data_IF_548277654979
#
_entry.id   IF_548277654979
#
_cell.length_a   1.000
_cell.length_b   1.000
_cell.length_c   1.000
_cell.angle_alpha   90.00
_cell.angle_beta   90.00
_cell.angle_gamma   90.00
#
_symmetry.space_group_name_H-M   'P 1'
#
loop_
_entity.id
_entity.type
_entity.pdbx_description
1 polymer ?
#
# COMPACT_ATOMS: atom_id res chain seq x y z
N UNK A 1 21.13 -19.13 36.19
CA UNK A 1 20.59 -18.08 35.41
C UNK A 1 20.25 -18.23 33.72
N UNK A 2 19.45 -18.33 33.53
CA UNK A 2 19.30 -19.26 32.00
C UNK A 2 18.58 -17.14 31.44
N UNK A 3 18.95 -16.60 30.38
CA UNK A 3 18.63 -15.89 29.68
C UNK A 3 17.55 -15.79 29.03
N UNK A 4 15.88 -15.50 29.14
CA UNK A 4 15.40 -15.17 27.91
C UNK A 4 15.82 -14.38 27.22
N UNK A 5 16.40 -14.49 26.18
CA UNK A 5 16.24 -13.81 24.65
C UNK A 5 14.78 -14.16 24.16
N UNK A 6 13.53 -13.54 24.21
CA UNK A 6 12.54 -13.58 23.65
C UNK A 6 12.61 -13.87 21.97
N UNK A 7 12.83 -14.80 21.61
CA UNK A 7 12.16 -15.25 20.53
C UNK A 7 10.88 -14.88 20.07
N UNK A 8 10.71 -13.90 19.08
CA UNK A 8 9.50 -14.23 18.56
C UNK A 8 9.12 -14.91 17.63
N UNK A 9 8.14 -15.63 18.31
CA UNK A 9 7.71 -17.14 17.72
C UNK A 9 6.67 -16.60 16.57
N UNK A 10 7.50 -16.66 15.04
CA UNK A 10 6.69 -16.44 14.05
C UNK A 10 5.56 -17.50 13.40
N UNK A 11 5.79 -18.56 14.21
CA UNK A 11 4.35 -19.14 13.97
C UNK A 11 2.92 -18.47 14.60
N UNK A 12 3.42 -17.89 15.58
CA UNK A 12 1.87 -17.66 16.50
C UNK A 12 1.90 -16.07 16.02
N UNK A 13 2.68 -15.30 15.42
CA UNK A 13 2.43 -14.18 14.82
C UNK A 13 1.83 -14.34 13.37
N UNK A 14 1.95 -15.27 12.60
CA UNK A 14 1.34 -15.67 11.13
C UNK A 14 0.21 -16.33 11.35
N UNK A 15 0.10 -17.20 12.49
CA UNK A 15 -1.48 -17.39 13.20
C UNK A 15 -2.13 -16.07 13.42
N UNK A 16 -1.75 -15.33 14.35
CA UNK A 16 -2.53 -14.09 14.79
C UNK A 16 -2.77 -13.02 13.51
N UNK A 17 -1.80 -12.73 12.61
CA UNK A 17 -2.11 -11.87 11.34
C UNK A 17 -2.78 -12.74 10.69
N UNK A 18 -2.70 -13.81 10.12
CA UNK A 18 -4.36 -14.48 9.93
C UNK A 18 -5.53 -14.52 10.21
N UNK A 19 -5.69 -14.41 11.64
CA UNK A 19 -6.78 -14.71 12.25
C UNK A 19 -7.66 -13.01 11.82
N UNK A 20 -6.52 -11.89 11.93
CA UNK A 20 -6.69 -10.51 11.67
C UNK A 20 -7.15 -10.05 10.30
N UNK A 21 -6.32 -10.94 9.24
CA UNK A 21 -6.89 -11.17 7.99
C UNK A 21 -8.30 -11.41 8.15
N UNK A 22 -8.52 -12.54 8.37
CA UNK A 22 -9.83 -13.25 8.15
C UNK A 22 -10.76 -12.40 8.64
N UNK A 23 -11.04 -11.72 9.65
CA UNK A 23 -11.60 -10.58 10.91
C UNK A 23 -11.95 -9.30 10.42
N UNK A 24 -10.81 -8.92 9.37
CA UNK A 24 -10.84 -7.69 8.49
C UNK A 24 -11.97 -8.32 7.31
N UNK A 25 -11.80 -9.30 6.33
CA UNK A 25 -12.45 -9.67 5.59
C UNK A 25 -14.19 -9.63 5.81
N UNK A 26 -14.19 -10.58 7.37
CA UNK A 26 -15.59 -10.53 7.45
C UNK A 26 -16.78 -9.48 7.61
N UNK A 27 -15.66 -8.59 8.43
CA UNK A 27 -16.24 -7.13 8.67
C UNK A 27 -16.63 -6.56 7.37
N UNK A 28 -15.68 -6.58 6.49
CA UNK A 28 -16.01 -5.73 4.94
C UNK A 28 -16.80 -5.77 4.07
N UNK A 29 -17.41 -7.75 4.20
CA UNK A 29 -18.47 -8.35 3.70
C UNK A 29 -19.67 -7.99 4.69
N UNK A 30 -20.19 -7.95 6.22
CA UNK A 30 -21.20 -7.56 6.74
C UNK A 30 -20.87 -6.02 6.52
N UNK A 31 -20.03 -5.11 6.44
CA UNK A 31 -20.30 -3.57 6.01
C UNK A 31 -21.34 -3.77 4.09
N UNK A 32 -20.32 -4.38 3.49
CA UNK A 32 -21.25 -4.20 2.26
C UNK A 32 -22.25 -4.54 2.07
N UNK A 33 -22.97 -6.11 3.06
CA UNK A 33 -24.29 -6.38 3.19
C UNK A 33 -24.62 -5.25 3.52
N UNK A 34 -24.77 -4.77 4.85
CA UNK A 34 -25.16 -3.63 5.40
C UNK A 34 -25.89 -2.50 4.87
N UNK A 35 -24.76 -2.14 3.59
CA UNK A 35 -24.87 -0.91 2.97
C UNK A 35 -26.17 -1.32 1.90
N UNK A 36 -26.24 -2.64 1.29
CA UNK A 36 -27.27 -2.95 0.20
C UNK A 36 -28.46 -3.56 1.00
N UNK A 37 -28.65 -3.22 2.62
CA UNK A 37 -30.12 -3.46 3.15
C UNK A 37 -30.44 -2.22 3.90
N UNK A 38 -30.12 -1.12 3.58
CA UNK A 38 -30.62 0.15 4.23
C UNK A 38 -30.28 0.34 5.68
N UNK A 39 -28.86 0.50 5.81
CA UNK A 39 -28.31 0.58 6.93
C UNK A 39 -28.88 1.13 8.05
N UNK A 40 -28.67 0.99 9.33
CA UNK A 40 -28.71 2.07 11.01
C UNK A 40 -27.84 2.50 10.81
N UNK A 41 -27.47 3.90 10.96
CA UNK A 41 -26.36 4.46 10.77
C UNK A 41 -24.93 4.28 12.05
N UNK A 42 -26.12 3.53 12.91
CA UNK A 42 -25.30 2.80 14.28
C UNK A 42 -24.56 1.43 13.51
N UNK A 43 -24.93 0.90 13.51
CA UNK A 43 -24.10 -0.76 12.50
C UNK A 43 -23.60 0.00 11.38
N UNK A 44 -23.67 0.78 10.92
CA UNK A 44 -22.18 1.23 10.01
C UNK A 44 -20.92 1.70 10.45
N UNK A 45 -21.39 2.61 11.54
CA UNK A 45 -20.48 3.57 12.56
C UNK A 45 -20.00 2.49 13.21
N UNK A 46 -20.20 1.38 13.70
CA UNK A 46 -19.68 0.30 14.50
C UNK A 46 -18.79 -0.70 14.04
N UNK A 47 -19.47 -1.61 13.01
CA UNK A 47 -18.52 -2.00 12.08
C UNK A 47 -17.36 -1.09 11.32
N UNK A 48 -17.63 0.24 10.67
CA UNK A 48 -16.32 1.01 10.15
C UNK A 48 -15.36 1.29 11.61
N UNK A 49 -15.72 1.44 12.73
CA UNK A 49 -14.69 1.67 14.50
C UNK A 49 -14.22 0.32 14.40
N UNK A 50 -15.22 -1.34 14.19
CA UNK A 50 -14.04 -2.08 14.24
C UNK A 50 -13.17 -2.87 12.97
N UNK A 51 -13.47 -2.08 12.17
CA UNK A 51 -12.42 -2.52 10.81
C UNK A 51 -10.97 -1.65 11.17
N UNK A 52 -11.38 -0.48 11.32
CA UNK A 52 -10.15 0.15 12.00
C UNK A 52 -9.41 0.16 13.28
N UNK A 53 -9.69 -0.77 14.02
CA UNK A 53 -9.17 -1.13 15.15
C UNK A 53 -8.67 -2.76 14.77
N UNK A 54 -9.15 -3.20 14.01
CA UNK A 54 -8.60 -4.75 13.42
C UNK A 54 -7.17 -3.98 12.77
N UNK A 55 -7.57 -3.12 12.05
CA UNK A 55 -6.46 -2.93 10.81
C UNK A 55 -5.18 -2.11 11.71
N UNK A 56 -5.53 -1.43 12.43
CA UNK A 56 -4.83 -0.93 13.47
C UNK A 56 -3.59 -1.84 13.89
N UNK A 57 -4.50 -2.83 14.48
CA UNK A 57 -3.61 -3.91 15.16
C UNK A 57 -2.83 -5.11 14.38
N UNK A 58 -3.54 -5.36 13.01
CA UNK A 58 -2.58 -5.44 12.11
C UNK A 58 -1.25 -5.14 11.60
N UNK A 59 -1.62 -3.90 11.58
CA UNK A 59 -0.50 -3.08 11.55
C UNK A 59 0.80 -2.62 12.46
N UNK A 60 0.34 -3.15 13.95
CA UNK A 60 1.54 -3.19 15.09
C UNK A 60 2.19 -5.11 15.00
N UNK A 61 1.26 -5.70 14.50
CA UNK A 61 1.75 -7.35 14.42
C UNK A 61 2.43 -7.10 12.82
N UNK A 62 2.28 -6.91 11.83
CA UNK A 62 3.26 -6.34 10.96
C UNK A 62 4.55 -5.66 11.17
N UNK A 63 4.07 -4.53 12.06
CA UNK A 63 5.41 -4.39 12.75
C UNK A 63 6.31 -4.77 13.48
N UNK A 64 6.49 -5.76 14.12
CA UNK A 64 7.40 -6.81 15.08
C UNK A 64 7.33 -8.02 13.97
N UNK A 65 6.80 -8.33 12.64
CA UNK A 65 6.85 -9.44 12.02
C UNK A 65 8.30 -8.90 11.21
N UNK A 66 8.66 -10.41 11.09
CA UNK A 66 10.14 -10.10 10.08
C UNK A 66 9.64 -9.50 8.90
N UNK A 67 10.90 -8.88 7.92
CA UNK A 67 10.46 -8.26 6.28
C UNK A 67 9.94 -9.24 5.40
N UNK A 68 10.58 -10.64 5.77
CA UNK A 68 9.67 -11.33 4.59
C UNK A 68 7.96 -11.88 5.34
N UNK A 69 7.85 -11.66 5.96
CA UNK A 69 6.68 -12.45 6.35
C UNK A 69 5.66 -11.14 5.98
N UNK A 70 6.09 -9.73 6.34
CA UNK A 70 5.71 -8.38 5.97
C UNK A 70 5.28 -8.49 4.68
N UNK A 71 6.47 -8.63 3.88
CA UNK A 71 6.40 -9.04 2.19
C UNK A 71 5.16 -9.71 1.70
N UNK A 72 5.10 -11.16 2.41
CA UNK A 72 4.05 -12.14 1.78
C UNK A 72 2.29 -11.63 1.95
N UNK A 73 2.22 -10.48 2.98
CA UNK A 73 1.57 -9.69 2.90
C UNK A 73 0.69 -8.80 2.20
N UNK A 74 1.38 -8.15 1.46
CA UNK A 74 1.48 -7.43 0.51
C UNK A 74 0.46 -7.07 -0.53
N UNK A 75 -0.15 -8.22 -1.00
CA UNK A 75 -1.03 -8.78 -1.84
C UNK A 75 -2.36 -8.20 -1.16
N UNK A 76 -2.17 -9.44 -0.13
CA UNK A 76 -3.56 -9.14 0.69
C UNK A 76 -3.58 -7.77 1.39
N UNK A 77 -3.37 -6.96 2.03
CA UNK A 77 -3.14 -5.56 2.02
C UNK A 77 -4.18 -4.51 0.89
N UNK A 78 -3.63 -5.07 -0.51
CA UNK A 78 -3.72 -4.42 -2.09
C UNK A 78 -5.42 -5.36 -2.41
N UNK A 79 -5.42 -6.21 -1.76
CA UNK A 79 -6.88 -6.64 -1.94
C UNK A 79 -7.71 -6.28 -0.84
N UNK A 80 -7.53 -5.88 0.44
CA UNK A 80 -8.10 -5.04 1.15
C UNK A 80 -8.66 -3.77 1.03
N UNK A 81 -7.67 -2.62 -0.01
CA UNK A 81 -7.60 -1.60 -0.52
C UNK A 81 -8.49 -1.72 -0.98
N UNK A 82 -8.46 -2.49 -2.73
CA UNK A 82 -9.81 -2.37 -2.87
C UNK A 82 -10.96 -2.66 -2.75
N UNK A 83 -11.67 -3.35 -1.84
CA UNK A 83 -12.68 -3.81 -1.64
C UNK A 83 -12.62 -2.35 -0.58
N UNK A 84 -12.32 -1.83 0.65
CA UNK A 84 -12.88 -0.75 1.23
C UNK A 84 -13.20 0.48 -0.42
N UNK A 85 -12.20 0.64 -1.03
CA UNK A 85 -12.61 1.79 -1.96
C UNK A 85 -14.27 1.40 -2.72
N UNK A 86 -14.20 0.04 -3.19
CA UNK A 86 -15.89 0.08 -3.42
C UNK A 86 -16.46 0.34 -2.55
N UNK A 87 -16.80 -0.36 -1.14
CA UNK A 87 -17.47 0.41 -0.43
C UNK A 87 -17.93 1.46 -0.21
N UNK A 88 -16.62 2.58 -0.39
CA UNK A 88 -16.82 4.08 0.11
C UNK A 88 -17.08 4.61 -1.27
N UNK A 89 -17.14 4.21 -2.40
CA UNK A 89 -18.41 3.90 -3.67
C UNK A 89 -19.77 4.02 -3.20
N UNK A 90 -20.35 2.88 -2.65
CA UNK A 90 -21.75 2.82 -2.34
C UNK A 90 -21.97 3.24 -1.41
N UNK A 91 -21.38 4.07 -0.37
CA UNK A 91 -22.22 4.53 0.56
C UNK A 91 -22.86 5.87 0.38
N UNK A 92 -22.50 6.73 -0.59
CA UNK A 92 -23.23 7.84 -0.98
C UNK A 92 -24.63 7.37 -1.33
N UNK A 93 -24.72 6.27 -1.86
CA UNK A 93 -26.00 5.35 -2.53
C UNK A 93 -26.79 5.29 -1.20
N UNK A 94 -26.28 4.69 -0.91
CA UNK A 94 -26.78 3.88 0.62
C UNK A 94 -27.18 4.86 1.78
N UNK A 95 -26.51 6.14 1.95
CA UNK A 95 -26.95 6.95 2.90
C UNK A 95 -27.99 7.74 2.25
N UNK A 96 -27.97 8.24 0.84
CA UNK A 96 -28.91 8.60 0.10
C UNK A 96 -30.31 7.69 -0.22
N UNK A 97 -30.33 6.65 0.07
CA UNK A 97 -31.79 5.95 0.13
C UNK A 97 -32.62 5.78 1.40
N UNK A 98 -31.32 5.58 2.73
CA UNK A 98 -31.88 6.13 4.03
C UNK A 98 -32.42 7.30 4.24
N UNK A 99 -31.76 7.87 3.93
CA UNK A 99 -32.52 9.63 4.16
C UNK A 99 -33.62 9.92 3.68
N UNK A 100 -34.00 9.23 2.37
CA UNK A 100 -34.96 9.21 1.38
C UNK A 100 -36.14 8.45 1.79
N UNK A 101 -35.66 7.35 2.73
CA UNK A 101 -37.45 7.31 3.53
C UNK A 101 -37.40 8.22 4.70
N UNK A 102 -36.34 8.20 5.32
CA UNK A 102 -36.59 9.53 6.74
C UNK A 102 -37.31 10.20 6.46
N UNK A 103 -37.19 10.75 5.27
CA UNK A 103 -37.35 12.40 4.82
C UNK A 103 -38.98 12.07 4.11
N UNK A 104 -39.25 10.94 3.76
CA UNK A 104 -40.78 10.62 3.07
C UNK A 104 -41.92 10.73 4.58
N UNK A 105 -41.08 9.58 5.53
CA UNK A 105 -41.93 9.59 6.50
C UNK A 105 -42.04 11.11 7.61
N UNK A 106 -40.99 11.99 7.12
CA UNK A 106 -41.37 13.43 7.64
C UNK A 106 -42.13 14.32 6.90
N UNK A 107 -42.18 14.19 5.65
CA UNK A 107 -42.78 14.75 5.06
C UNK A 107 -44.52 14.34 4.90
N UNK A 108 -44.64 13.47 4.70
CA UNK A 108 -45.94 12.52 5.39
C UNK A 108 -46.82 12.82 6.42
N UNK A 109 -45.83 13.02 7.53
CA UNK A 109 -46.21 13.45 9.19
C UNK A 109 -46.67 15.15 8.90
N UNK A 110 -45.80 15.71 8.22
CA UNK A 110 -46.29 17.35 7.70
C UNK A 110 -47.48 17.20 6.91
N UNK A 111 -47.42 16.88 6.39
CA UNK A 111 -48.61 16.06 5.71
C UNK A 111 -50.21 16.09 6.36
N UNK A 112 -50.23 15.43 7.01
CA UNK A 112 -51.05 14.57 8.51
C UNK A 112 -51.23 15.97 9.37
N UNK A 113 -50.17 16.55 9.61
CA UNK A 113 -50.46 17.64 10.76
C UNK A 113 -50.99 19.13 9.98
N UNK A 114 -50.90 19.03 8.25
CA UNK A 114 -51.41 20.17 7.35
C UNK A 114 -53.29 19.78 7.33
N UNK A 115 -53.37 18.38 7.12
CA UNK A 115 -54.88 17.66 6.90
C UNK A 115 -55.40 18.32 8.29
N UNK A 116 -54.88 18.03 9.61
CA UNK A 116 -55.78 18.15 10.74
C UNK A 116 -55.78 19.60 11.25
N UNK A 117 -54.74 20.62 10.97
CA UNK A 117 -54.95 22.16 10.45
C UNK A 117 -56.41 22.31 9.51
N UNK A 118 -55.65 22.13 8.41
CA UNK A 118 -57.58 22.11 7.49
C UNK A 118 -58.70 22.04 8.07
N UNK A 119 -58.82 21.24 8.99
CA UNK A 119 -60.05 20.51 9.26
C UNK A 119 -60.42 21.75 10.76
N UNK A 120 -59.05 21.85 11.00
CA UNK A 120 -59.72 22.76 12.11
C UNK A 120 -60.04 24.78 11.56
N UNK A 121 -59.33 25.01 10.76
CA UNK A 121 -59.96 25.95 9.64
C UNK A 121 -61.24 25.90 9.38
N UNK A 122 -61.32 24.60 8.55
CA UNK A 122 -62.96 24.15 8.40
C UNK A 122 -63.86 24.35 9.75
N UNK A 123 -63.76 24.20 10.72
CA UNK A 123 -64.48 23.74 11.82
C UNK A 123 -64.23 25.80 12.12
N UNK A 124 -63.39 26.43 12.27
CA UNK A 124 -63.42 27.94 12.73
C UNK A 124 -64.25 28.73 11.64
N UNK A 125 -64.85 28.05 10.33
CA UNK A 125 -65.47 28.74 9.42
C UNK A 125 -66.77 28.48 10.19
N UNK A 126 -67.47 27.71 11.18
CA UNK A 126 -68.83 27.91 11.63
C UNK A 126 -69.23 29.04 11.90
N UNK A 127 -70.21 29.44 11.58
CA UNK A 127 -70.78 31.41 12.15
C UNK A 127 -71.01 31.52 13.71
N UNK A 128 -71.40 30.03 14.26
CA UNK A 128 -71.77 29.87 15.58
C UNK A 128 -71.33 29.22 16.41
N UNK A 129 -70.11 29.05 16.01
CA UNK A 129 -68.54 28.41 17.06
C UNK A 129 -68.70 29.45 18.41
N UNK A 130 -69.05 29.38 19.57
CA UNK A 130 -69.08 29.38 21.18
C UNK A 130 -67.15 29.89 21.16
N UNK A 131 -67.20 31.45 21.83
CA UNK A 131 -66.00 32.30 21.84
C UNK A 131 -65.32 31.65 22.27
N UNK A 132 -64.89 30.61 23.25
CA UNK A 132 -64.16 29.73 24.15
C UNK A 132 -63.83 28.68 22.93
N UNK A 133 -64.33 27.93 22.51
CA UNK A 133 -64.12 26.74 20.98
C UNK A 133 -63.22 27.03 20.34
N UNK A 134 -63.69 28.83 19.22
CA UNK A 134 -63.38 29.59 18.42
C UNK A 134 -61.96 29.48 19.09
N UNK A 135 -61.59 30.12 20.11
CA UNK A 135 -60.19 30.18 20.78
C UNK A 135 -59.44 29.35 21.42
N UNK A 136 -59.82 28.36 21.43
CA UNK A 136 -59.17 27.07 21.55
C UNK A 136 -58.71 26.32 20.16
N UNK A 137 -59.36 26.54 19.05
CA UNK A 137 -59.42 26.00 17.95
C UNK A 137 -58.20 26.86 16.75
N UNK A 138 -58.21 28.53 17.11
CA UNK A 138 -57.37 28.86 16.67
C UNK A 138 -55.56 28.62 17.43
N UNK A 139 -55.73 28.51 18.52
CA UNK A 139 -54.71 28.11 19.11
C UNK A 139 -53.75 26.75 19.07
N UNK A 140 -55.18 26.36 18.70
CA UNK A 140 -54.85 24.11 17.88
C UNK A 140 -53.86 24.98 16.74
N UNK A 141 -54.95 25.81 16.00
CA UNK A 141 -54.17 25.56 14.80
C UNK A 141 -53.03 26.44 14.51
N UNK A 142 -52.80 27.37 15.63
CA UNK A 142 -51.77 28.06 15.35
C UNK A 142 -50.33 26.90 15.73
N UNK A 143 -50.48 26.35 16.81
CA UNK A 143 -49.91 25.34 16.68
C UNK A 143 -49.24 24.17 16.39
N UNK A 144 -50.24 24.00 15.46
CA UNK A 144 -50.08 22.83 14.18
C UNK A 144 -49.42 23.25 12.83
N UNK A 145 -50.01 24.36 12.70
CA UNK A 145 -49.19 24.79 11.85
C UNK A 145 -47.74 25.45 12.26
N UNK A 146 -47.33 25.99 13.32
CA UNK A 146 -45.95 26.56 13.57
C UNK A 146 -45.19 24.71 13.96
N UNK A 147 -45.70 23.74 14.62
CA UNK A 147 -44.89 22.48 14.50
C UNK A 147 -44.70 21.57 13.03
N UNK A 148 -45.99 22.33 12.03
CA UNK A 148 -45.69 21.75 10.52
C UNK A 148 -44.28 22.32 9.89
N UNK A 149 -44.06 24.01 10.47
CA UNK A 149 -43.01 24.94 9.59
C UNK A 149 -42.12 24.46 10.50
N UNK A 150 -41.45 24.05 11.88
CA UNK A 150 -40.46 23.48 12.27
C UNK A 150 -39.91 22.93 11.78
N UNK A 151 -40.58 21.32 11.44
CA UNK A 151 -40.52 19.95 11.19
C UNK A 151 -39.96 20.20 9.27
N UNK A 152 -40.98 21.31 8.66
CA UNK A 152 -40.49 21.67 7.27
C UNK A 152 -39.02 22.01 7.23
N UNK A 153 -38.46 22.88 8.15
CA UNK A 153 -37.43 23.29 8.09
C UNK A 153 -36.29 22.54 8.51
N UNK A 154 -36.72 21.77 9.35
CA UNK A 154 -35.72 20.68 9.71
C UNK A 154 -35.24 19.55 8.35
N UNK A 155 -36.53 19.18 7.71
CA UNK A 155 -36.43 18.72 6.39
C UNK A 155 -35.50 19.54 4.88
N UNK A 156 -35.71 20.43 5.43
CA UNK A 156 -34.85 21.65 4.29
C UNK A 156 -33.59 21.28 4.67
N UNK A 157 -33.44 21.85 5.55
CA UNK A 157 -31.99 21.91 6.42
C UNK A 157 -31.05 20.45 6.01
N UNK A 158 -32.04 19.41 6.47
CA UNK A 158 -31.20 17.87 5.92
C UNK A 158 -30.96 17.36 4.40
N UNK A 159 -31.96 18.54 3.61
CA UNK A 159 -31.83 17.97 2.11
C UNK A 159 -30.90 19.29 1.63
N UNK A 160 -30.42 20.14 2.24
CA UNK A 160 -29.19 21.21 2.01
C UNK A 160 -27.72 20.81 2.53
N UNK A 161 -27.91 19.59 3.80
CA UNK A 161 -26.77 19.09 4.18
C UNK A 161 -26.57 17.83 3.19
N UNK A 162 -27.50 16.95 2.54
CA UNK A 162 -27.53 16.39 1.68
C UNK A 162 -26.27 16.50 0.23
N UNK A 163 -26.40 17.78 -0.34
CA UNK A 163 -25.61 18.27 -1.01
C UNK A 163 -24.29 18.01 -0.60
N UNK A 164 -23.79 17.90 0.64
CA UNK A 164 -22.59 17.66 1.13
C UNK A 164 -22.52 16.44 1.43
N UNK A 165 -22.45 15.39 0.55
CA UNK A 165 -22.27 13.99 1.29
C UNK A 165 -20.69 13.61 2.15
N UNK A 166 -19.85 14.39 1.53
CA UNK A 166 -18.32 14.42 2.67
C UNK A 166 -18.21 14.70 3.76
N UNK A 167 -19.23 15.56 4.08
CA UNK A 167 -19.68 16.09 5.95
C UNK A 167 -20.41 15.04 6.62
N UNK A 168 -20.95 13.76 6.03
CA UNK A 168 -21.73 13.19 6.61
C UNK A 168 -20.51 12.08 8.19
N UNK A 169 -21.11 11.86 8.96
CA UNK A 169 -20.39 11.46 9.55
C UNK A 169 -19.63 9.74 9.44
N UNK A 170 -20.62 9.19 8.71
CA UNK A 170 -20.31 7.64 8.47
C UNK A 170 -18.85 8.00 6.79
N UNK A 171 -19.08 9.17 6.30
CA UNK A 171 -18.13 9.47 5.24
C UNK A 171 -16.99 9.43 5.90
N UNK A 172 -16.80 10.69 6.88
CA UNK A 172 -15.46 10.65 7.82
C UNK A 172 -15.08 9.91 8.22
N UNK A 173 -16.00 8.86 9.00
CA UNK A 173 -15.09 7.68 9.31
C UNK A 173 -15.04 7.05 8.53
N UNK A 174 -15.39 6.20 7.58
CA UNK A 174 -15.08 5.35 6.76
C UNK A 174 -13.52 6.00 5.86
N UNK A 175 -13.53 7.52 5.44
CA UNK A 175 -12.33 8.26 5.31
C UNK A 175 -11.41 7.62 6.35
N UNK A 176 -11.67 7.71 7.29
CA UNK A 176 -10.01 7.40 8.86
C UNK A 176 -9.78 6.27 8.47
N UNK A 177 -10.74 5.43 8.13
CA UNK A 177 -10.56 3.51 7.85
C UNK A 177 -9.94 3.31 6.53
N UNK A 178 -9.99 3.90 5.34
CA UNK A 178 -8.89 4.22 4.59
C UNK A 178 -7.61 4.72 4.80
N UNK A 179 -7.92 5.49 5.11
CA UNK A 179 -6.73 6.51 5.22
C UNK A 179 -5.54 5.29 6.62
N UNK A 180 -6.29 5.32 7.50
CA UNK A 180 -5.69 3.60 8.69
C UNK A 180 -4.95 2.84 7.58
N UNK A 181 -5.81 1.82 6.91
CA UNK A 181 -5.45 1.19 5.81
C UNK A 181 -4.59 1.57 4.83
N UNK A 182 -4.45 2.61 4.25
CA UNK A 182 -3.52 2.97 3.32
C UNK A 182 -2.10 3.25 3.88
N UNK A 183 -1.84 3.58 5.34
CA UNK A 183 -0.91 3.94 6.23
C UNK A 183 -0.25 2.56 6.11
N UNK A 184 -1.11 1.51 6.98
CA UNK A 184 -0.72 0.50 7.21
C UNK A 184 0.18 -0.09 5.74
N UNK A 185 -0.74 -0.44 4.39
CA UNK A 185 0.02 -0.57 3.01
C UNK A 185 1.22 -0.01 2.94
N UNK A 186 1.16 1.52 3.11
CA UNK A 186 2.10 1.99 3.31
C UNK A 186 3.91 1.81 3.81
N UNK A 187 3.50 1.57 5.07
CA UNK A 187 4.41 0.57 6.00
C UNK A 187 4.77 -0.83 5.44
N UNK A 188 3.84 -1.52 5.18
CA UNK A 188 4.05 -3.12 4.62
C UNK A 188 4.82 -2.62 3.44
N UNK A 189 4.76 -1.94 2.22
CA UNK A 189 5.60 -1.52 1.04
C UNK A 189 7.06 -0.91 1.85
N UNK A 190 6.84 -0.34 2.71
CA UNK A 190 8.40 0.06 2.68
C UNK A 190 9.34 -1.01 3.28
N UNK A 191 8.67 -1.98 4.01
CA UNK A 191 9.42 -2.96 4.68
C UNK A 191 9.88 -3.70 3.55
N UNK A 192 9.12 -4.11 2.59
CA UNK A 192 9.29 -5.05 1.64
C UNK A 192 10.85 -4.66 0.74
N UNK A 193 10.42 -3.55 0.45
CA UNK A 193 11.69 -2.60 -0.21
C UNK A 193 12.95 -3.11 0.59
N UNK A 194 12.70 -2.43 1.53
CA UNK A 194 13.36 -2.49 2.72
C UNK A 194 14.57 -4.44 2.86
N UNK A 195 13.43 -5.24 2.99
CA UNK A 195 14.15 -6.26 2.54
C UNK A 195 14.75 -6.65 1.64
N UNK A 196 13.82 -6.45 0.58
CA UNK A 196 14.59 -6.83 -1.12
C UNK A 196 15.84 -6.08 -1.27
N UNK A 197 16.08 -4.94 -0.56
CA UNK A 197 17.21 -4.55 -0.86
C UNK A 197 18.45 -5.30 -0.10
N UNK A 198 18.45 -5.32 1.70
CA UNK A 198 19.38 -6.11 2.33
C UNK A 198 19.46 -7.15 1.35
N UNK A 199 18.41 -8.43 0.94
CA UNK A 199 18.60 -9.72 0.17
C UNK A 199 19.63 -9.19 -0.98
N UNK A 200 19.55 -8.20 -1.94
CA UNK A 200 20.63 -7.89 -2.81
C UNK A 200 22.05 -7.34 -2.24
N UNK A 201 22.19 -6.68 -1.39
CA UNK A 201 23.55 -6.36 -0.22
C UNK A 201 23.73 -7.53 0.07
N UNK A 202 23.56 -8.64 0.31
CA UNK A 202 23.84 -10.04 0.87
C UNK A 202 24.29 -10.97 -0.21
N UNK A 203 23.33 -10.70 -1.56
CA UNK A 203 23.75 -11.75 -2.86
C UNK A 203 25.16 -11.15 -3.29
N UNK A 204 25.10 -9.37 -3.35
CA UNK A 204 26.48 -8.82 -3.75
C UNK A 204 27.78 -8.95 -3.00
N UNK A 205 27.67 -9.27 -1.46
CA UNK A 205 28.60 -9.43 -0.63
C UNK A 205 29.13 -11.11 -0.66
N UNK A 206 28.19 -11.82 -0.83
CA UNK A 206 28.46 -13.42 -1.76
C UNK A 206 29.30 -13.58 -2.75
N UNK A 207 28.97 -12.71 -3.96
CA UNK A 207 29.50 -12.74 -5.49
C UNK A 207 30.67 -12.16 -5.45
N UNK A 208 30.82 -10.88 -4.29
CA UNK A 208 31.97 -10.55 -4.31
C UNK A 208 33.26 -11.71 -3.60
N UNK A 209 32.30 -11.98 -2.57
CA UNK A 209 33.45 -13.08 -2.08
C UNK A 209 34.27 -13.93 -2.94
N UNK A 210 33.01 -14.43 -3.70
CA UNK A 210 32.92 -16.06 -5.08
C UNK A 210 34.23 -15.57 -5.85
N UNK A 211 34.40 -14.23 -6.42
CA UNK A 211 34.85 -13.45 -7.62
C UNK A 211 35.86 -12.88 -7.18
N UNK A 212 36.26 -12.84 -5.70
CA UNK A 212 37.68 -12.46 -5.18
C UNK A 212 38.65 -13.47 -4.58
N UNK A 213 37.86 -14.66 -3.74
CA UNK A 213 38.92 -16.17 -4.35
C UNK A 213 38.79 -16.46 -5.27
N UNK A 214 38.33 -16.28 -6.16
CA UNK A 214 39.10 -16.59 -7.91
C UNK A 214 40.16 -16.28 -7.99
N UNK A 215 40.15 -14.63 -8.31
CA UNK A 215 41.45 -14.25 -8.16
C UNK A 215 42.70 -14.38 -7.38
N UNK A 216 42.32 -14.64 -6.58
CA UNK A 216 43.62 -14.84 -5.06
C UNK A 216 43.74 -16.54 -5.43
N UNK A 217 42.77 -17.25 -5.74
CA UNK A 217 43.98 -18.64 -6.31
C UNK A 217 44.27 -18.72 -7.73
N UNK A 218 43.78 -17.97 -8.48
CA UNK A 218 43.93 -18.55 -9.71
C UNK A 218 45.07 -17.34 -10.55
N UNK A 219 45.97 -16.51 -9.61
CA UNK A 219 46.58 -16.04 -9.69
C UNK A 219 47.11 -14.78 -11.56
N UNK A 220 46.75 -15.54 -12.19
CA UNK A 220 46.40 -15.01 -13.89
C UNK A 220 45.54 -15.54 -14.86
N UNK A 221 45.17 -15.19 -15.71
CA UNK A 221 44.13 -15.84 -15.97
C UNK A 221 43.26 -14.29 -16.82
N UNK A 222 41.87 -14.65 -17.52
CA UNK A 222 41.11 -14.10 -18.48
C UNK A 222 39.33 -13.70 -18.12
N UNK A 223 39.27 -12.38 -18.10
CA UNK A 223 38.01 -11.86 -18.11
C UNK A 223 37.22 -11.62 -19.19
N UNK A 224 35.70 -12.31 -19.38
CA UNK A 224 35.21 -12.02 -20.12
C UNK A 224 33.81 -11.55 -19.88
N UNK A 225 33.17 -10.23 -20.04
CA UNK A 225 31.85 -9.81 -19.91
C UNK A 225 31.35 -9.68 -21.18
N UNK A 226 29.77 -10.59 -21.88
CA UNK A 226 28.86 -10.27 -22.69
C UNK A 226 27.92 -9.48 -21.72
N UNK A 227 27.02 -9.17 -22.59
CA UNK A 227 25.79 -8.39 -21.77
C UNK A 227 24.68 -9.28 -20.78
N UNK A 228 25.20 -10.81 -21.22
CA UNK A 228 24.02 -11.48 -20.28
C UNK A 228 25.30 -12.12 -18.94
N UNK A 229 26.37 -12.56 -19.40
CA UNK A 229 27.36 -13.35 -18.61
C UNK A 229 29.04 -12.78 -18.47
N UNK A 230 29.39 -12.91 -16.85
CA UNK A 230 30.94 -12.46 -16.88
C UNK A 230 31.30 -14.02 -16.76
N UNK A 231 32.48 -14.07 -17.10
CA UNK A 231 33.27 -15.58 -17.53
C UNK A 231 34.41 -15.13 -16.80
N UNK A 232 35.13 -15.93 -15.82
CA UNK A 232 36.37 -15.71 -15.22
C UNK A 232 36.66 -17.07 -15.34
N UNK A 233 38.81 -17.09 -16.31
CA UNK A 233 38.94 -18.31 -16.86
C UNK A 233 40.16 -17.97 -16.33
N UNK A 234 40.98 -19.58 -15.22
CA UNK A 234 42.22 -19.46 -15.34
C UNK A 234 43.20 -20.06 -16.43
N UNK A 235 44.40 -19.44 -16.98
CA UNK A 235 45.34 -19.83 -17.73
C UNK A 235 46.19 -20.25 -16.42
N UNK A 236 46.30 -20.35 -15.79
CA UNK A 236 47.56 -21.69 -15.08
C UNK A 236 46.16 -22.98 -14.71
N UNK A 237 45.39 -23.03 -14.17
CA UNK A 237 44.48 -24.38 -13.99
C UNK A 237 43.21 -24.77 -14.77
N UNK A 238 43.20 -24.34 -15.81
CA UNK A 238 41.94 -23.97 -16.62
C UNK A 238 40.79 -23.91 -16.49
N UNK A 239 40.47 -23.37 -15.11
CA UNK A 239 38.99 -23.32 -13.93
C UNK A 239 38.83 -22.28 -14.86
N UNK A 240 36.85 -22.40 -15.15
CA UNK A 240 36.48 -21.45 -15.26
C UNK A 240 35.08 -21.01 -14.31
N UNK A 241 34.70 -19.83 -14.03
CA UNK A 241 34.07 -19.55 -13.18
C UNK A 241 32.68 -19.15 -14.24
N UNK A 242 31.83 -18.85 -14.17
CA UNK A 242 30.75 -18.59 -14.46
C UNK A 242 29.68 -17.67 -13.62
N UNK A 243 29.18 -16.25 -14.26
CA UNK A 243 28.06 -15.99 -13.43
C UNK A 243 27.17 -15.09 -14.49
N UNK A 244 25.95 -14.95 -13.98
CA UNK A 244 25.10 -13.97 -14.91
C UNK A 244 25.73 -12.59 -14.55
N UNK A 245 25.31 -11.72 -15.95
CA UNK A 245 25.37 -10.06 -15.50
C UNK A 245 24.03 -9.53 -14.94
N UNK A 246 23.82 -9.52 -13.52
CA UNK A 246 22.82 -9.37 -13.29
C UNK A 246 23.22 -7.82 -11.94
N UNK A 247 21.95 -7.81 -11.46
CA UNK A 247 22.74 -6.28 -10.29
C UNK A 247 23.53 -6.88 -9.13
N UNK A 248 23.66 -8.10 -8.93
CA UNK A 248 24.27 -8.52 -7.25
C UNK A 248 25.89 -8.63 -8.56
N UNK A 249 26.24 -9.48 -9.17
CA UNK A 249 27.28 -10.17 -9.99
C UNK A 249 27.74 -8.70 -10.20
N UNK A 250 27.02 -7.96 -11.13
CA UNK A 250 27.53 -6.60 -11.69
C UNK A 250 28.42 -5.59 -10.70
N UNK A 251 27.68 -5.28 -9.52
CA UNK A 251 27.86 -4.35 -8.19
C UNK A 251 29.36 -5.22 -7.94
N UNK A 252 29.38 -6.58 -7.78
CA UNK A 252 30.49 -7.20 -7.20
C UNK A 252 31.62 -7.00 -8.32
N UNK A 253 31.30 -7.15 -9.48
CA UNK A 253 32.61 -6.94 -10.30
C UNK A 253 32.84 -5.37 -10.35
N UNK A 254 32.27 -4.36 -10.30
CA UNK A 254 32.08 -3.28 -10.45
C UNK A 254 33.15 -2.74 -8.62
N UNK A 255 32.67 -3.49 -7.82
CA UNK A 255 34.04 -3.60 -6.35
C UNK A 255 35.07 -3.83 -6.42
N UNK A 256 35.16 -5.18 -6.94
CA UNK A 256 36.69 -5.85 -7.42
C UNK A 256 37.39 -4.69 -8.00
N UNK A 257 36.87 -4.00 -9.70
CA UNK A 257 37.35 -3.11 -10.29
C UNK A 257 37.85 -1.49 -9.63
N UNK A 258 37.33 -1.21 -8.62
CA UNK A 258 37.38 0.16 -8.20
C UNK A 258 36.46 0.87 -8.97
N UNK A 259 36.97 2.38 -9.23
CA UNK A 259 36.24 3.51 -9.96
C UNK A 259 36.08 3.38 -11.18
N UNK A 260 37.14 2.37 -11.84
CA UNK A 260 36.81 1.41 -13.43
C UNK A 260 35.78 0.88 -13.10
N UNK A 261 35.66 -0.36 -12.54
CA UNK A 261 34.36 -0.86 -12.59
C UNK A 261 33.09 -0.46 -12.52
N UNK A 262 32.75 0.77 -11.83
CA UNK A 262 31.24 1.68 -12.04
C UNK A 262 31.04 1.75 -13.28
N UNK A 263 32.12 2.36 -14.11
CA UNK A 263 32.12 2.97 -15.43
C UNK A 263 31.69 1.60 -16.40
N UNK A 264 33.12 0.42 -15.99
CA UNK A 264 32.79 -0.89 -17.01
C UNK A 264 31.19 -1.50 -16.54
N UNK A 265 30.65 -1.25 -15.73
CA UNK A 265 29.45 -2.36 -15.55
C UNK A 265 28.13 -0.99 -16.42
N UNK A 266 28.12 -0.10 -16.22
CA UNK A 266 27.28 0.66 -17.25
C UNK A 266 27.02 0.80 -18.22
N UNK A 267 28.58 0.41 -18.95
CA UNK A 267 28.52 0.20 -20.69
C UNK A 267 28.23 -1.45 -20.91
N UNK A 268 28.38 -2.25 -20.22
CA UNK A 268 28.34 -3.80 -20.24
C UNK A 268 26.92 -4.43 -20.44
N UNK A 269 26.19 -3.22 -19.96
CA UNK A 269 24.71 -3.15 -19.83
C UNK A 269 24.26 -3.32 -21.53
N UNK A 270 25.22 -2.43 -22.45
CA UNK A 270 24.91 -2.46 -23.64
C UNK A 270 25.22 -4.10 -24.40
N UNK A 271 24.06 -4.83 -24.60
CA UNK A 271 24.63 -5.89 -25.60
C UNK A 271 25.22 -6.13 -26.66
N UNK A 272 25.65 -4.47 -27.46
CA UNK A 272 26.58 -4.67 -28.62
C UNK A 272 27.75 -4.82 -27.89
N UNK A 273 28.08 -4.44 -26.67
CA UNK A 273 29.28 -4.16 -25.99
C UNK A 273 29.61 -5.59 -25.29
N UNK A 274 31.17 -5.42 -25.31
CA UNK A 274 31.92 -7.02 -25.31
C UNK A 274 32.60 -6.34 -23.83
N UNK A 275 33.51 -6.68 -23.15
CA UNK A 275 34.81 -6.48 -22.51
C UNK A 275 35.31 -7.79 -22.39
N UNK A 276 36.65 -7.81 -22.57
CA UNK A 276 37.68 -9.17 -22.79
C UNK A 276 38.91 -8.22 -22.24
N UNK A 277 39.58 -8.50 -20.96
CA UNK A 277 41.25 -8.37 -20.26
C UNK A 277 41.81 -10.00 -19.94
N UNK A 278 42.73 -9.51 -19.61
CA UNK A 278 43.50 -10.45 -19.32
C UNK A 278 43.76 -9.71 -17.74
N UNK A 279 43.96 -10.55 -17.16
CA UNK A 279 44.20 -10.22 -15.40
C UNK A 279 45.67 -11.19 -14.79
N UNK A 280 46.19 -10.56 -13.90
CA UNK A 280 46.89 -11.19 -12.89
C UNK A 280 46.71 -10.31 -11.27
N UNK A 281 46.93 -11.44 -10.66
CA UNK A 281 46.96 -10.93 -9.19
C UNK A 281 48.49 -10.62 -8.58
N UNK A 282 48.65 -9.80 -7.78
CA UNK A 282 50.39 -9.47 -7.62
C UNK A 282 50.03 -9.34 -5.81
N UNK A 283 51.26 -9.96 -5.41
CA UNK A 283 51.11 -9.49 -4.07
C UNK A 283 52.39 -8.32 -3.89
N UNK A 284 51.77 -6.87 -3.31
CA UNK A 284 52.88 -5.65 -3.13
C UNK A 284 52.38 -4.85 -2.01
N UNK A 285 53.64 -4.62 -1.12
CA UNK A 285 53.45 -3.97 0.34
C UNK A 285 52.52 -5.09 1.04
N UNK A 286 52.60 -6.17 1.31
CA UNK A 286 51.78 -7.25 2.20
C UNK A 286 50.38 -7.82 1.62
N UNK A 287 50.17 -6.85 0.48
CA UNK A 287 48.34 -6.32 -0.27
C UNK A 287 48.41 -7.05 -1.46
N UNK A 288 47.55 -7.90 -1.51
CA UNK A 288 46.79 -8.55 -3.20
C UNK A 288 46.79 -7.69 -4.20
N UNK A 289 46.87 -6.93 -5.11
CA UNK A 289 46.76 -6.63 -6.09
C UNK A 289 46.34 -7.33 -7.42
N UNK A 290 44.76 -6.86 -8.23
CA UNK A 290 44.15 -6.81 -9.55
C UNK A 290 45.04 -6.23 -10.30
N UNK A 291 46.25 -6.54 -11.12
CA UNK A 291 46.53 -5.78 -12.32
C UNK A 291 45.26 -6.38 -13.58
N UNK A 292 44.39 -4.99 -14.21
CA UNK A 292 43.55 -5.84 -15.41
C UNK A 292 43.96 -5.59 -17.04
N UNK A 293 44.57 -5.95 -17.82
CA UNK A 293 44.70 -5.10 -19.30
C UNK A 293 44.28 -5.70 -20.45
N UNK A 294 42.84 -4.99 -20.70
CA UNK A 294 41.97 -5.38 -21.74
C UNK A 294 41.41 -4.24 -22.20
N UNK A 295 40.49 -4.47 -22.88
CA UNK A 295 39.13 -3.38 -23.59
C UNK A 295 38.09 -3.81 -24.06
N UNK A 296 37.01 -2.88 -24.24
CA UNK A 296 35.84 -2.93 -24.53
C UNK A 296 35.76 -2.78 -25.82
N UNK A 297 35.19 -3.59 -26.70
CA UNK A 297 34.65 -4.08 -27.83
C UNK A 297 33.04 -4.19 -27.90
N UNK A 298 32.73 -2.57 -28.86
CA UNK A 298 31.64 -2.37 -29.50
C UNK A 298 31.25 -2.34 -30.97
N UNK A 299 30.33 -3.14 -31.22
CA UNK A 299 29.78 -3.84 -32.91
C UNK A 299 28.08 -3.27 -32.66
N UNK A 300 28.58 -2.01 -33.75
CA UNK A 300 27.55 -1.11 -33.79
C UNK A 300 27.50 -1.09 -35.56
N UNK A 301 26.01 -0.96 -35.65
CA UNK A 301 25.93 -0.74 -37.51
C UNK A 301 26.78 -1.39 -37.98
N UNK A 302 27.79 -2.59 -38.23
CA UNK A 302 28.96 -3.21 -38.98
C UNK A 302 30.14 -2.49 -38.62
N UNK A 303 30.43 -1.35 -37.74
CA UNK A 303 31.65 -0.96 -37.14
C UNK A 303 31.74 -1.20 -35.71
N UNK A 304 33.30 -2.18 -36.03
CA UNK A 304 34.29 -2.64 -34.60
C UNK A 304 34.91 -0.81 -33.72
N UNK A 305 34.55 -0.61 -32.81
CA UNK A 305 35.06 -0.31 -31.88
C UNK A 305 36.08 -0.62 -30.74
N UNK A 306 37.40 -0.15 -30.61
CA UNK A 306 38.14 -0.72 -28.83
C UNK A 306 38.64 0.48 -28.71
N UNK A 307 38.13 0.16 -26.98
CA UNK A 307 38.78 1.07 -26.07
C UNK A 307 39.59 0.09 -25.18
N UNK A 308 41.08 0.67 -25.16
CA UNK A 308 41.61 -0.11 -24.27
C UNK A 308 42.06 0.10 -22.69
N UNK A 309 41.75 -0.35 -21.77
CA UNK A 309 41.48 -0.26 -20.60
C UNK A 309 42.70 -1.30 -19.50
N UNK A 310 43.46 -0.20 -18.85
CA UNK A 310 44.74 -0.86 -17.82
C UNK A 310 44.58 -0.30 -16.37
N UNK A 311 43.99 -1.02 -15.69
CA UNK A 311 43.68 -0.63 -14.40
C UNK A 311 44.17 -1.38 -13.25
N UNK A 312 44.75 -0.84 -11.67
CA UNK A 312 45.11 -1.40 -10.72
C UNK A 312 44.40 -1.70 -9.57
N UNK A 313 44.35 -2.62 -8.71
CA UNK A 313 42.72 -2.52 -7.70
C UNK A 313 43.55 -3.53 -6.70
N UNK A 314 43.37 -2.76 -5.56
CA UNK A 314 43.60 -3.74 -4.47
C UNK A 314 42.28 -4.94 -4.16
N UNK A 315 42.92 -6.05 -3.83
CA UNK A 315 41.82 -7.30 -3.23
C UNK A 315 41.67 -7.18 -1.90
#
# INVERSE_FOLDING_TARGET
MAGRLGGVNYAELAMRTGAMEHELNVLLEELAQALVRSPSPQQVSQAAAELASVSARLAEELHSASPAEAAEKTVFMDELDARAGQLMRLLPDAILAGEQERWAAQMESVRSTLHAARADLESLSLPHLPAEQRARAERALAGRLSSAKHRMAEVRAALEARDSVSAHPLHQQLSRVRSAMSSTKAHVQARHAQHQQSLIEEQQTKAYAEMRDFFCRQMTGRIYVDGTVIQLRSDLTGRLAEFTLDVPHAAALAQLMGEHGERLVGTLRDPAVVFSARFETRSANEKLHLLVEGGERAIRDGRVSYSPQRFFCSL
#
